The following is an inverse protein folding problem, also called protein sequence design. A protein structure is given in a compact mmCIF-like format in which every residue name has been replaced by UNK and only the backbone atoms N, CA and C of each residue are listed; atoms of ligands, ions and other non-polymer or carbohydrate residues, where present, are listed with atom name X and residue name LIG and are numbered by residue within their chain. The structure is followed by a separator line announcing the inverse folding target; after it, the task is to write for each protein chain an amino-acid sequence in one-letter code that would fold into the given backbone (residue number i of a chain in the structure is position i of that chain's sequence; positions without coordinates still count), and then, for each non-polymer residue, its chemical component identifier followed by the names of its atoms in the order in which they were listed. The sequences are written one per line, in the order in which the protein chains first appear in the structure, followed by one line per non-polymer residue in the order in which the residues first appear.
data_IF_485009530030
#
_entry.id   IF_485009530030
#
_cell.length_a   1.000
_cell.length_b   1.000
_cell.length_c   1.000
_cell.angle_alpha   90.00
_cell.angle_beta   90.00
_cell.angle_gamma   90.00
#
_symmetry.space_group_name_H-M   'P 1'
#
loop_
_entity.id
_entity.type
_entity.pdbx_description
1 polymer ?
#
# COMPACT_ATOMS: atom_id res chain seq x y z
N UNK A 1 27.59 -13.29 15.12
CA UNK A 1 27.02 -13.26 14.01
C UNK A 1 26.05 -13.65 13.77
N UNK A 2 24.86 -13.49 13.76
CA UNK A 2 23.31 -14.34 13.93
C UNK A 2 22.19 -12.55 13.74
N UNK A 3 21.93 -12.10 14.69
CA UNK A 3 20.88 -10.87 14.90
C UNK A 3 20.68 -10.12 13.35
N UNK A 4 21.44 -9.79 13.13
CA UNK A 4 21.33 -8.93 11.75
C UNK A 4 20.71 -9.80 10.06
N UNK A 5 20.39 -11.07 10.70
CA UNK A 5 20.25 -11.92 9.50
C UNK A 5 18.55 -11.77 9.92
N UNK A 6 18.76 -12.56 11.24
CA UNK A 6 17.00 -12.74 11.57
C UNK A 6 16.18 -11.67 11.33
N UNK A 7 16.65 -10.23 11.84
CA UNK A 7 15.72 -9.21 11.39
C UNK A 7 15.56 -8.92 10.39
N UNK A 8 16.32 -9.11 9.57
CA UNK A 8 16.39 -8.90 7.88
C UNK A 8 14.82 -9.70 6.98
N UNK A 9 15.34 -11.43 7.71
CA UNK A 9 14.37 -12.42 7.34
C UNK A 9 12.82 -11.70 7.59
N UNK A 10 12.78 -11.65 9.25
CA UNK A 10 11.40 -11.12 9.95
C UNK A 10 11.05 -9.66 9.29
N UNK A 11 11.91 -9.11 9.12
CA UNK A 11 11.29 -8.04 8.11
C UNK A 11 10.39 -8.16 6.77
N UNK A 12 11.46 -8.63 6.05
CA UNK A 12 10.99 -9.36 4.98
C UNK A 12 9.67 -10.00 5.06
N UNK A 13 9.17 -10.73 6.04
CA UNK A 13 8.29 -11.56 5.98
C UNK A 13 7.12 -10.90 5.82
N UNK A 14 7.44 -9.97 7.46
CA UNK A 14 6.41 -8.58 7.54
C UNK A 14 5.98 -7.80 6.08
N UNK A 15 6.87 -7.56 5.50
CA UNK A 15 6.37 -6.56 4.34
C UNK A 15 6.03 -7.82 3.51
N UNK A 16 6.56 -9.08 2.93
CA UNK A 16 5.30 -9.83 1.82
C UNK A 16 4.05 -10.24 2.89
N UNK A 17 3.83 -10.40 4.21
CA UNK A 17 2.68 -10.49 4.69
C UNK A 17 1.20 -9.07 4.69
N UNK A 18 2.14 -8.50 4.59
CA UNK A 18 1.39 -6.66 4.58
C UNK A 18 1.06 -6.60 3.28
N UNK A 19 1.99 -6.39 1.95
CA UNK A 19 1.35 -6.63 1.13
C UNK A 19 0.23 -7.48 0.43
N UNK A 20 0.24 -8.48 0.81
CA UNK A 20 -1.03 -9.67 0.92
C UNK A 20 -2.33 -9.36 1.13
N UNK A 21 -2.00 -9.02 2.09
CA UNK A 21 -3.10 -8.21 3.31
C UNK A 21 -4.01 -7.57 2.55
N UNK A 22 -3.15 -6.07 1.98
CA UNK A 22 -3.04 -5.01 1.01
C UNK A 22 -3.69 -5.09 -0.21
N UNK A 23 -3.23 -6.18 -1.02
CA UNK A 23 -3.71 -6.49 -2.28
C UNK A 23 -4.37 -7.27 -2.18
N UNK A 24 -5.12 -8.38 -1.75
CA UNK A 24 -6.23 -9.10 -1.23
C UNK A 24 -7.52 -7.91 -0.90
N UNK A 25 -7.24 -6.80 -0.25
CA UNK A 25 -8.46 -5.92 0.74
C UNK A 25 -8.33 -5.03 -0.56
N UNK A 26 -7.35 -4.80 -1.84
CA UNK A 26 -7.26 -3.88 -3.15
C UNK A 26 -8.38 -4.64 -4.04
N UNK A 27 -7.99 -5.97 -3.85
CA UNK A 27 -9.17 -7.02 -4.56
C UNK A 27 -10.71 -7.38 -4.55
N UNK A 28 -11.06 -7.17 -3.34
CA UNK A 28 -12.37 -6.93 -2.74
C UNK A 28 -13.10 -5.81 -3.35
N UNK A 29 -12.43 -4.25 -3.46
CA UNK A 29 -12.58 -3.26 -3.47
C UNK A 29 -12.60 -3.14 -4.94
N UNK A 30 -11.33 -3.54 -5.71
CA UNK A 30 -11.98 -4.06 -7.34
C UNK A 30 -13.07 -4.50 -7.86
N UNK A 31 -13.37 -5.54 -7.15
CA UNK A 31 -14.46 -6.78 -7.62
C UNK A 31 -15.92 -5.90 -6.81
N UNK A 32 -15.84 -5.25 -6.04
CA UNK A 32 -16.83 -5.32 -5.57
C UNK A 32 -16.76 -3.22 -5.03
N UNK A 33 -16.87 -2.60 -5.54
CA UNK A 33 -16.71 -1.05 -4.69
C UNK A 33 -17.40 -0.30 -3.80
N UNK A 34 -18.69 -1.14 -3.49
CA UNK A 34 -19.31 -0.73 -2.11
C UNK A 34 -18.38 -1.24 -1.09
N UNK A 35 -17.78 -2.16 -0.91
CA UNK A 35 -16.57 -2.48 0.18
C UNK A 35 -15.50 -1.54 0.23
N UNK A 36 -15.06 -0.23 -0.55
CA UNK A 36 -14.17 0.63 -0.05
C UNK A 36 -14.33 1.46 1.57
N UNK A 37 -15.52 1.99 1.46
CA UNK A 37 -16.04 2.28 2.86
C UNK A 37 -15.12 1.43 4.35
N UNK A 38 -15.65 0.49 4.37
CA UNK A 38 -14.96 -0.91 4.86
C UNK A 38 -13.96 -1.33 5.23
N UNK A 39 -13.44 -1.27 3.83
CA UNK A 39 -11.73 -1.76 3.79
C UNK A 39 -10.92 -0.30 3.87
N UNK A 40 -11.56 1.13 3.63
CA UNK A 40 -10.48 2.11 3.45
C UNK A 40 -9.77 2.23 4.83
N UNK A 41 -9.86 2.03 5.94
CA UNK A 41 -9.05 1.92 6.75
C UNK A 41 -7.96 0.50 7.01
N UNK A 42 -7.89 -0.20 6.49
CA UNK A 42 -7.00 -1.41 6.26
C UNK A 42 -6.25 -1.03 5.30
N UNK A 43 -6.96 -0.79 4.05
CA UNK A 43 -6.03 -0.80 3.42
C UNK A 43 -5.16 0.56 3.63
N UNK A 44 -5.47 1.76 3.87
CA UNK A 44 -4.33 2.99 4.70
C UNK A 44 -3.24 2.49 5.33
N UNK A 45 -3.49 1.57 6.28
CA UNK A 45 -2.73 1.06 7.34
C UNK A 45 -1.36 0.32 6.91
N UNK A 46 -2.30 -0.55 5.97
CA UNK A 46 -0.81 -1.58 5.26
C UNK A 46 -0.39 -1.10 4.57
N UNK A 47 -1.23 -0.19 3.83
CA UNK A 47 0.12 0.06 3.03
C UNK A 47 1.27 1.38 3.53
N UNK A 48 1.02 2.15 4.74
CA UNK A 48 1.61 2.93 5.32
C UNK A 48 2.60 1.79 6.11
N UNK A 49 2.27 0.78 6.60
CA UNK A 49 2.81 0.35 7.66
C UNK A 49 3.89 -0.83 6.43
N UNK A 50 3.51 -1.31 4.90
CA UNK A 50 4.60 -1.51 4.21
C UNK A 50 5.41 -0.42 3.72
N UNK A 51 5.21 0.89 3.59
CA UNK A 51 6.54 2.05 3.55
C UNK A 51 7.30 2.17 4.61
N UNK A 52 6.55 2.11 5.71
CA UNK A 52 8.05 2.18 6.79
C UNK A 52 8.45 1.15 6.88
N UNK A 53 8.12 -0.21 6.48
CA UNK A 53 9.20 -1.28 6.29
C UNK A 53 10.44 -1.38 5.27
N UNK A 54 10.07 -0.41 3.94
CA UNK A 54 10.73 -0.78 2.75
C UNK A 54 11.49 0.90 2.81
N UNK A 55 10.78 2.14 3.95
CA UNK A 55 11.25 3.12 3.53
C UNK A 55 12.06 3.79 5.16
N UNK A 56 13.22 3.86 5.35
CA UNK A 56 14.25 4.13 6.33
C UNK A 56 13.09 5.55 7.09
N UNK A 57 12.89 6.47 5.81
CA UNK A 57 12.80 7.63 5.80
C UNK A 57 11.15 8.09 6.11
N UNK A 58 10.24 7.28 6.04
CA UNK A 58 8.96 7.38 6.06
C UNK A 58 8.20 8.26 6.49
N UNK A 59 7.30 9.46 6.21
CA UNK A 59 6.76 10.33 6.35
C UNK A 59 5.51 10.37 5.75
N UNK A 60 4.29 10.75 6.49
CA UNK A 60 2.79 11.28 5.71
C UNK A 60 3.45 12.18 4.25
N UNK A 61 4.04 12.91 4.55
CA UNK A 61 4.56 13.77 3.01
C UNK A 61 4.83 12.71 2.22
N UNK A 62 6.19 11.91 2.76
CA UNK A 62 6.46 11.24 1.50
C UNK A 62 5.39 10.43 0.76
N UNK A 63 4.24 9.66 1.91
CA UNK A 63 3.26 8.94 1.64
C UNK A 63 2.50 9.81 0.43
N UNK A 64 1.86 10.80 0.28
CA UNK A 64 1.40 11.54 -0.20
C UNK A 64 1.96 11.46 -1.55
N UNK A 65 3.25 12.05 -1.73
CA UNK A 65 4.14 12.11 -2.68
C UNK A 65 3.85 10.91 -3.76
N UNK A 66 4.14 9.90 -2.83
CA UNK A 66 4.37 8.53 -3.89
C UNK A 66 2.89 8.50 -4.10
N UNK A 67 1.67 8.52 -3.67
CA UNK A 67 0.23 7.92 -4.59
C UNK A 67 0.07 9.67 -5.06
N UNK A 68 0.91 10.88 -5.39
CA UNK A 68 0.31 11.71 -6.03
C UNK A 68 1.54 11.11 -7.61
N UNK A 69 2.98 10.65 -7.64
CA UNK A 69 3.38 10.02 -8.23
C UNK A 69 2.25 9.28 -9.32
N UNK A 70 1.60 8.42 -8.72
CA UNK A 70 0.74 7.25 -9.08
C UNK A 70 -0.10 7.97 -10.12
N UNK A 71 -0.92 8.96 -9.83
CA UNK A 71 -2.27 9.75 -10.39
C UNK A 71 -1.27 10.40 -11.93
N UNK A 72 -0.07 11.05 -11.78
CA UNK A 72 0.31 11.27 -12.69
C UNK A 72 1.43 10.45 -13.46
N UNK A 73 1.94 9.31 -13.52
CA UNK A 73 2.63 8.56 -14.11
C UNK A 73 2.38 7.52 -14.30
N UNK A 74 1.50 6.63 -14.95
CA UNK A 74 1.37 5.66 -15.47
C UNK A 74 2.30 4.08 -15.05
N UNK A 75 3.70 5.14 -15.27
CA UNK A 75 4.53 3.43 -15.25
C UNK A 75 4.68 2.93 -13.62
N UNK A 76 4.05 4.30 -12.67
CA UNK A 76 4.06 3.93 -11.66
C UNK A 76 2.73 2.56 -11.02
N UNK A 77 1.61 3.15 -12.21
CA UNK A 77 0.50 2.55 -12.03
C UNK A 77 0.16 0.75 -11.89
N UNK A 78 1.38 0.71 -12.58
CA UNK A 78 0.91 -1.18 -12.83
C UNK A 78 1.44 -2.35 -11.59
N UNK A 79 2.20 -1.65 -10.40
CA UNK A 79 2.29 -2.58 -9.49
C UNK A 79 1.23 -3.28 -8.71
N UNK A 80 0.28 -2.24 -8.32
CA UNK A 80 -0.93 -2.99 -7.85
C UNK A 80 -1.62 -3.39 -8.49
N UNK A 81 -2.12 -2.85 -10.01
CA UNK A 81 -3.36 -3.00 -10.85
C UNK A 81 -2.77 -4.53 -11.40
N UNK A 82 -1.44 -4.96 -11.42
CA UNK A 82 -1.10 -6.10 -12.15
C UNK A 82 -1.55 -7.14 -10.95
N UNK A 83 -1.11 -6.56 -9.44
CA UNK A 83 -1.46 -7.43 -8.53
C UNK A 83 -3.12 -7.80 -8.09
N UNK A 84 -3.63 -6.58 -8.29
CA UNK A 84 -5.06 -6.69 -7.48
C UNK A 84 -6.07 -6.03 -8.70
N UNK A 85 -5.75 -5.97 -9.70
CA UNK A 85 -6.59 -5.95 -10.94
C UNK A 85 -7.00 -4.48 -11.23
N UNK A 86 -7.12 -4.29 -12.54
CA UNK A 86 -7.17 -3.11 -13.40
C UNK A 86 -7.74 -1.98 -12.97
N UNK A 87 -7.26 -0.87 -11.89
CA UNK A 87 -7.75 0.10 -11.06
C UNK A 87 -7.51 0.24 -9.98
N UNK A 88 -7.00 -0.79 -9.07
CA UNK A 88 -6.50 -0.83 -7.73
C UNK A 88 -5.55 0.10 -7.24
N UNK A 89 -4.38 0.68 -7.96
CA UNK A 89 -3.93 1.37 -7.66
C UNK A 89 -4.48 3.13 -7.43
N UNK A 90 -5.46 3.46 -8.31
CA UNK A 90 -6.10 4.61 -8.03
C UNK A 90 -6.94 4.72 -6.96
N UNK A 91 -7.45 3.39 -6.63
CA UNK A 91 -8.42 3.18 -5.61
C UNK A 91 -7.24 3.43 -4.03
N UNK A 92 -6.36 3.13 -4.13
CA UNK A 92 -5.18 3.01 -3.10
C UNK A 92 -4.74 4.48 -3.10
N UNK A 93 -4.71 4.92 -4.30
CA UNK A 93 -4.29 6.51 -4.28
C UNK A 93 -5.66 7.43 -3.49
N UNK A 94 -6.64 7.43 -3.74
CA UNK A 94 -8.05 7.74 -3.10
C UNK A 94 -8.25 7.53 -1.89
N UNK A 95 -7.51 6.41 -1.68
CA UNK A 95 -7.65 5.84 0.11
C UNK A 95 -6.85 6.81 0.87
N UNK A 96 -5.37 6.63 0.57
CA UNK A 96 -4.60 7.23 1.16
C UNK A 96 -4.40 8.71 1.09
N UNK A 97 -5.16 9.80 0.21
CA UNK A 97 -4.96 11.20 0.05
C UNK A 97 -6.40 11.39 0.77
N UNK A 98 -7.57 10.43 1.03
CA UNK A 98 -8.63 10.96 1.86
C UNK A 98 -8.36 10.63 3.95
N UNK A 99 -7.01 10.08 3.51
CA UNK A 99 -6.85 9.82 5.52
C UNK A 99 -5.85 10.80 5.55
N UNK A 100 -4.91 11.15 4.62
CA UNK A 100 -3.82 12.38 5.07
C UNK A 100 -4.78 13.74 5.03
N UNK A 101 -5.88 13.64 4.48
CA UNK A 101 -6.05 14.84 4.28
C UNK A 101 -7.03 15.99 5.77
N UNK A 102 -7.07 14.85 6.37
CA UNK A 102 -7.77 14.53 7.38
C UNK A 102 -6.91 15.33 8.72
#
# INVERSE_FOLDING_TARGET
MSESNEFTEAKYNKMKQTEADLVRDLQEVVKDPAKEAALSDAIFKNHQHWLQIVMPNYSTKIHLGIVNAYDNDTRYQSYYDDKAGKGATKILSRIVKKHLDK
#
